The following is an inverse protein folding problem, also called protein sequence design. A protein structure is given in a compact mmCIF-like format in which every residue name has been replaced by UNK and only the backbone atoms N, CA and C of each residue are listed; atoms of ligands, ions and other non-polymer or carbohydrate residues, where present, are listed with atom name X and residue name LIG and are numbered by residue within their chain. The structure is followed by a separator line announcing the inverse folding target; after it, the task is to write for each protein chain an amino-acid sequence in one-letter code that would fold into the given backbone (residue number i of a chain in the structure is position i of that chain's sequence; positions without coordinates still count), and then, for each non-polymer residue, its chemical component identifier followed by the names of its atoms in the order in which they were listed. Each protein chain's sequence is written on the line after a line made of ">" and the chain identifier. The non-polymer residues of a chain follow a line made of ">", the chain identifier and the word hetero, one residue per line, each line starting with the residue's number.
data_IF_207215916446
#
_entry.id   IF_207215916446
#
_cell.length_a   1.000
_cell.length_b   1.000
_cell.length_c   1.000
_cell.angle_alpha   90.00
_cell.angle_beta   90.00
_cell.angle_gamma   90.00
#
_symmetry.space_group_name_H-M   'P 1'
#
loop_
_entity.id
_entity.type
_entity.pdbx_description
1 polymer ?
#
# COMPACT_ATOMS: atom_id res chain seq x y z
N UNK A 1 8.69 22.40 -21.96
CA UNK A 1 9.32 20.84 -22.01
C UNK A 1 8.91 20.45 -20.63
N UNK A 2 8.53 18.71 -20.14
CA UNK A 2 8.10 18.39 -19.07
C UNK A 2 9.29 18.01 -18.21
N UNK A 3 9.05 18.74 -16.94
CA UNK A 3 10.33 18.65 -16.03
C UNK A 3 10.17 17.14 -15.37
N UNK A 4 10.81 15.97 -15.86
CA UNK A 4 10.73 14.50 -15.30
C UNK A 4 10.47 14.38 -14.05
N UNK A 5 11.53 15.34 -13.10
CA UNK A 5 11.53 14.76 -11.93
C UNK A 5 10.08 15.80 -10.89
N UNK A 6 9.02 16.89 -11.38
CA UNK A 6 7.93 17.32 -11.78
C UNK A 6 6.79 16.19 -11.68
N UNK A 7 7.03 15.26 -12.79
CA UNK A 7 6.25 14.25 -13.72
C UNK A 7 5.94 13.20 -11.93
N UNK A 8 7.71 13.26 -11.92
CA UNK A 8 7.42 11.78 -11.27
C UNK A 8 6.98 12.38 -9.71
N UNK A 9 7.14 13.51 -9.22
CA UNK A 9 6.36 13.83 -7.97
C UNK A 9 5.14 14.25 -8.06
N UNK A 10 4.54 14.56 -8.91
CA UNK A 10 2.90 14.37 -9.07
C UNK A 10 2.68 13.08 -8.94
N UNK A 11 3.21 11.98 -9.72
CA UNK A 11 2.55 10.57 -9.42
C UNK A 11 2.89 10.26 -8.39
N UNK A 12 3.83 10.27 -7.17
CA UNK A 12 3.82 10.00 -6.25
C UNK A 12 3.09 10.60 -5.42
N UNK A 13 2.77 11.81 -5.48
CA UNK A 13 2.04 12.68 -4.24
C UNK A 13 0.15 11.85 -4.57
N UNK A 14 0.07 11.27 -6.06
CA UNK A 14 -0.93 10.69 -5.88
C UNK A 14 -1.49 9.50 -5.29
N UNK A 15 -0.84 9.30 -4.59
CA UNK A 15 -1.01 8.03 -3.75
C UNK A 15 -1.38 8.50 -2.24
N UNK A 16 -2.71 7.94 -2.01
CA UNK A 16 -3.12 8.47 -0.86
C UNK A 16 -2.41 7.42 0.62
N UNK A 17 -1.32 6.75 0.16
CA UNK A 17 -1.17 5.65 1.24
C UNK A 17 0.39 6.61 1.65
N UNK A 18 0.58 5.73 3.75
CA UNK A 18 1.68 6.31 3.78
C UNK A 18 3.08 5.26 3.55
N UNK A 19 4.16 6.08 3.53
CA UNK A 19 5.23 4.94 3.51
C UNK A 19 5.06 3.52 3.78
N UNK A 20 4.47 3.48 5.18
CA UNK A 20 4.41 2.03 5.99
C UNK A 20 3.51 1.86 5.07
N UNK A 21 2.21 1.82 4.89
CA UNK A 21 1.23 1.37 4.35
C UNK A 21 1.36 0.92 2.65
N UNK A 22 2.26 1.55 2.39
CA UNK A 22 2.97 1.50 1.04
C UNK A 22 3.94 0.09 1.16
N UNK A 23 4.50 -0.37 1.90
CA UNK A 23 5.16 -1.43 2.30
C UNK A 23 4.32 -2.63 2.65
N UNK A 24 3.62 -1.63 3.96
CA UNK A 24 2.77 -3.59 4.05
C UNK A 24 1.98 -4.17 2.78
N UNK A 25 1.14 -3.00 2.23
CA UNK A 25 0.63 -3.50 1.02
C UNK A 25 1.27 -4.27 -0.06
N UNK A 26 2.58 -3.71 -0.66
CA UNK A 26 3.80 -4.04 -1.24
C UNK A 26 4.23 -6.12 -1.15
N UNK A 27 4.43 -5.86 0.28
CA UNK A 27 4.28 -7.00 1.32
C UNK A 27 2.83 -8.07 0.58
N UNK A 28 1.79 -7.72 1.18
CA UNK A 28 0.61 -8.73 0.76
C UNK A 28 0.25 -8.89 -0.72
N UNK A 29 0.51 -8.06 -1.23
CA UNK A 29 0.54 -8.45 -2.92
C UNK A 29 1.63 -9.21 -3.08
N UNK A 30 2.75 -9.55 -2.60
CA UNK A 30 3.94 -10.38 -3.09
C UNK A 30 3.18 -11.77 -2.73
N UNK A 31 2.29 -12.02 -1.40
CA UNK A 31 2.14 -13.28 -1.29
C UNK A 31 2.04 -13.20 0.46
N UNK A 32 2.49 -12.23 1.05
CA UNK A 32 2.62 -12.23 2.30
C UNK A 32 1.46 -12.44 3.16
N UNK A 33 1.41 -13.62 4.22
CA UNK A 33 0.62 -13.73 5.36
C UNK A 33 0.87 -12.38 6.00
N UNK A 34 -0.50 -11.90 6.95
CA UNK A 34 -0.54 -10.76 8.35
C UNK A 34 0.78 -11.27 8.94
N UNK A 35 1.19 -12.45 9.34
CA UNK A 35 1.98 -12.51 10.59
C UNK A 35 3.53 -12.74 9.78
N UNK A 36 3.55 -12.96 8.63
CA UNK A 36 5.09 -12.97 7.77
C UNK A 36 4.91 -10.97 7.87
N UNK A 37 3.77 -10.40 7.38
CA UNK A 37 4.58 -8.70 7.72
C UNK A 37 4.62 -8.58 8.68
N UNK A 38 3.84 -8.92 9.54
CA UNK A 38 4.27 -8.56 10.94
C UNK A 38 5.67 -8.76 11.30
N UNK A 39 6.22 -10.19 10.92
CA UNK A 39 7.56 -10.13 11.56
C UNK A 39 8.93 -9.27 10.63
N UNK A 40 8.29 -9.24 9.53
CA UNK A 40 9.85 -8.25 8.54
C UNK A 40 9.52 -7.25 9.02
N UNK A 41 8.16 -6.52 9.35
CA UNK A 41 8.26 -4.70 9.85
C UNK A 41 8.25 -4.77 11.41
N UNK A 42 8.48 -5.80 12.10
CA UNK A 42 8.60 -5.56 13.99
C UNK A 42 7.43 -5.07 14.27
N UNK A 43 5.96 -5.38 13.42
CA UNK A 43 4.92 -5.25 13.95
C UNK A 43 4.39 -6.36 14.70
N UNK A 44 2.80 -5.83 15.37
CA UNK A 44 2.11 -6.89 16.22
C UNK A 44 1.10 -7.31 14.68
N UNK A 45 0.41 -8.32 14.50
CA UNK A 45 -0.16 -8.85 13.61
C UNK A 45 -2.00 -8.06 13.77
N UNK A 46 -2.02 -7.61 14.67
CA UNK A 46 -3.34 -6.85 14.69
C UNK A 46 -3.45 -5.55 14.56
N UNK A 47 -1.64 -4.91 14.77
CA UNK A 47 -1.22 -3.46 14.32
C UNK A 47 -1.01 -3.89 12.10
N UNK A 48 -0.92 -4.58 12.06
CA UNK A 48 -0.91 -4.66 10.36
C UNK A 48 -1.78 -5.10 10.08
N UNK A 49 -2.87 -6.28 10.74
CA UNK A 49 -4.43 -5.88 10.23
C UNK A 49 -4.97 -4.40 10.21
N UNK A 50 -4.64 -3.31 11.22
CA UNK A 50 -5.65 -2.24 11.68
C UNK A 50 -5.06 -1.32 10.14
N UNK A 51 -3.53 -1.47 9.55
CA UNK A 51 -3.31 -1.33 8.25
C UNK A 51 -3.76 -1.15 7.35
N UNK A 52 -3.99 -2.50 7.10
CA UNK A 52 -4.63 -3.28 6.21
C UNK A 52 -6.22 -2.62 5.97
N UNK A 53 -6.83 -2.33 6.99
CA UNK A 53 -7.99 -1.91 7.45
C UNK A 53 -8.16 -0.22 6.49
N UNK A 54 -7.27 0.26 6.87
CA UNK A 54 -6.91 1.81 6.59
C UNK A 54 -6.80 1.92 5.04
N UNK A 55 -6.16 1.15 4.61
CA UNK A 55 -5.25 0.91 2.96
C UNK A 55 -6.91 0.52 2.25
N UNK A 56 -7.50 -0.01 2.36
CA UNK A 56 -8.49 -0.93 2.48
C UNK A 56 -9.63 0.51 1.65
N UNK A 57 -9.74 1.45 3.12
CA UNK A 57 -10.61 1.97 2.96
C UNK A 57 -10.36 3.27 1.93
N UNK A 58 -8.77 3.53 2.26
CA UNK A 58 -7.93 4.20 1.30
C UNK A 58 -7.92 4.23 -0.36
N UNK A 59 -8.32 3.02 -0.61
CA UNK A 59 -8.26 2.35 -1.85
C UNK A 59 -9.70 2.32 -2.37
N UNK A 60 -10.81 3.10 -1.74
CA UNK A 60 -12.08 2.58 -2.08
C UNK A 60 -12.52 0.89 -2.34
N UNK A 61 -11.81 0.14 -1.43
CA UNK A 61 -11.85 -1.02 -1.44
C UNK A 61 -13.01 -1.76 -0.91
N UNK A 62 -13.44 -2.99 -1.33
CA UNK A 62 -14.24 -3.53 -0.18
C UNK A 62 -13.47 -4.68 0.48
N UNK A 63 -12.55 -5.29 -0.12
CA UNK A 63 -11.87 -6.67 0.00
C UNK A 63 -9.94 -5.79 0.04
N UNK A 64 -9.34 -6.95 0.67
CA UNK A 64 -7.94 -6.94 0.66
C UNK A 64 -7.54 -7.10 -0.88
N UNK A 65 -7.80 -7.74 -1.17
CA UNK A 65 -7.43 -8.26 -2.54
C UNK A 65 -7.80 -6.98 -3.88
N UNK A 66 -8.92 -6.79 -3.71
CA UNK A 66 -8.97 -5.64 -4.32
C UNK A 66 -8.15 -3.98 -4.03
N UNK A 67 -7.99 -3.76 -3.11
CA UNK A 67 -7.34 -2.58 -2.73
C UNK A 67 -5.64 -3.14 -3.49
N UNK A 68 -5.17 -4.03 -3.51
CA UNK A 68 -3.82 -4.50 -4.13
C UNK A 68 -4.44 -4.29 -5.42
N UNK A 69 -5.00 -4.88 -6.11
CA UNK A 69 -5.61 -4.71 -7.41
C UNK A 69 -5.97 -2.88 -7.85
N UNK A 70 -6.49 -1.90 -7.11
CA UNK A 70 -6.26 -0.65 -6.85
C UNK A 70 -4.93 -0.17 -6.96
N UNK A 71 -4.18 -0.42 -6.39
CA UNK A 71 -3.08 -0.19 -5.67
C UNK A 71 -2.04 -0.15 -7.07
N UNK A 72 -1.76 -1.26 -7.88
CA UNK A 72 -1.31 -1.67 -8.72
C UNK A 72 -1.80 -1.21 -10.05
N UNK A 73 -2.81 -1.09 -10.35
CA UNK A 73 -3.21 -0.05 -11.23
C UNK A 73 -3.33 0.91 -11.80
N UNK A 74 -2.93 1.82 -10.18
CA UNK A 74 -2.80 3.25 -9.93
C UNK A 74 -1.31 3.43 -9.25
N UNK A 75 -0.77 2.61 -10.06
CA UNK A 75 1.09 2.75 -9.89
C UNK A 75 1.07 3.18 -8.57
N UNK A 76 0.50 2.53 -7.15
CA UNK A 76 0.87 3.14 -5.49
C UNK A 76 1.96 1.79 -5.26
N UNK A 77 2.34 0.83 -5.67
CA UNK A 77 3.05 -0.67 -5.68
C UNK A 77 3.32 -0.77 -6.67
#
# INVERSE_FOLDING_TARGET
>A
MVDAELVLAALTATSPLTGRETEILALTAAGATVAEVAVSLGLSPGTVRNHLGRITRKAGARTRVEAVRVARDAGWI
#
